data_IF_303795066653
#
_entry.id   IF_303795066653
#
_cell.length_a   1.000
_cell.length_b   1.000
_cell.length_c   1.000
_cell.angle_alpha   90.00
_cell.angle_beta   90.00
_cell.angle_gamma   90.00
#
_symmetry.space_group_name_H-M   'P 1'
#
loop_
_entity.id
_entity.type
_entity.pdbx_description
1 polymer ?
#
# COMPACT_ATOMS: atom_id res chain seq x y z
N UNK A 1 -8.98 -3.67 -25.33
CA UNK A 1 -10.64 -3.73 -24.56
C UNK A 1 -10.85 -2.75 -23.56
N UNK A 2 -11.46 -2.25 -23.22
CA UNK A 2 -12.16 -1.59 -21.80
C UNK A 2 -12.75 -2.12 -21.61
N UNK A 3 -13.20 -2.68 -20.09
CA UNK A 3 -14.01 -3.85 -19.65
C UNK A 3 -15.08 -2.68 -19.32
N UNK A 4 -16.33 -3.86 -19.99
CA UNK A 4 -17.56 -2.89 -19.52
C UNK A 4 -18.25 -2.96 -17.99
N UNK A 5 -16.77 -3.60 -17.17
CA UNK A 5 -16.91 -3.31 -15.91
C UNK A 5 -16.98 -2.22 -15.22
N UNK A 6 -16.16 -0.97 -16.18
CA UNK A 6 -14.95 0.05 -15.53
C UNK A 6 -16.23 0.56 -15.86
N UNK A 7 -16.80 1.06 -16.69
CA UNK A 7 -18.04 1.75 -17.10
C UNK A 7 -19.22 1.92 -16.21
N UNK A 8 -19.45 0.96 -15.71
CA UNK A 8 -20.60 0.31 -14.76
C UNK A 8 -20.69 0.98 -13.92
N UNK A 9 -19.17 0.58 -12.79
CA UNK A 9 -18.97 1.05 -11.57
C UNK A 9 -18.77 2.76 -11.71
N UNK A 10 -18.09 3.32 -12.69
CA UNK A 10 -18.02 4.63 -12.94
C UNK A 10 -19.06 5.31 -12.49
N UNK A 11 -20.25 5.32 -13.39
CA UNK A 11 -21.99 5.48 -13.39
C UNK A 11 -22.17 5.57 -11.73
N UNK A 12 -21.56 4.42 -11.88
CA UNK A 12 -22.60 4.11 -10.07
C UNK A 12 -22.05 4.59 -8.95
N UNK A 13 -21.03 5.01 -9.00
CA UNK A 13 -19.95 5.68 -7.92
C UNK A 13 -20.05 7.58 -8.35
N UNK A 14 -20.09 7.93 -9.33
CA UNK A 14 -21.14 8.83 -9.95
C UNK A 14 -22.12 9.65 -9.25
N UNK A 15 -22.75 8.57 -9.17
CA UNK A 15 -24.53 8.51 -8.53
C UNK A 15 -24.18 8.37 -6.89
N UNK A 16 -23.15 7.51 -6.48
CA UNK A 16 -23.03 7.55 -4.76
C UNK A 16 -22.49 8.91 -4.37
N UNK A 17 -21.10 9.70 -5.45
CA UNK A 17 -20.68 10.63 -4.64
C UNK A 17 -21.76 11.82 -5.40
N UNK A 18 -22.69 11.69 -5.85
CA UNK A 18 -24.09 12.45 -5.89
C UNK A 18 -24.65 12.50 -4.80
N UNK A 19 -25.38 11.02 -4.20
CA UNK A 19 -26.23 11.01 -3.12
C UNK A 19 -25.56 11.45 -1.50
N UNK A 20 -24.69 12.31 -1.61
CA UNK A 20 -23.64 12.58 -0.34
C UNK A 20 -22.95 11.29 0.45
N UNK A 21 -22.79 10.33 -0.48
CA UNK A 21 -21.29 9.31 -0.01
C UNK A 21 -19.67 10.08 0.11
N UNK A 22 -19.67 9.42 1.42
CA UNK A 22 -18.53 9.30 2.30
C UNK A 22 -17.34 10.51 1.44
N UNK A 23 -17.57 11.79 1.83
CA UNK A 23 -16.45 12.09 0.85
C UNK A 23 -14.91 12.96 1.64
N UNK A 24 -14.92 12.38 2.94
CA UNK A 24 -14.08 12.72 3.75
C UNK A 24 -12.85 12.78 3.38
N UNK A 25 -12.13 11.83 1.77
CA UNK A 25 -11.09 11.30 1.20
C UNK A 25 -10.95 13.18 0.32
N UNK A 26 -11.92 13.54 0.00
CA UNK A 26 -12.07 14.74 -1.42
C UNK A 26 -11.48 16.03 -0.13
N UNK A 27 -12.54 15.96 0.89
CA UNK A 27 -12.09 16.97 2.05
C UNK A 27 -10.32 16.55 2.43
N UNK A 28 -9.79 15.45 2.46
CA UNK A 28 -8.28 15.50 3.27
C UNK A 28 -7.56 16.33 1.55
N UNK A 29 -7.98 15.48 0.08
CA UNK A 29 -7.62 16.81 -0.86
C UNK A 29 -7.65 17.60 -0.97
N UNK A 30 -8.62 17.93 -0.83
CA UNK A 30 -9.16 19.83 -0.86
C UNK A 30 -8.18 20.49 -0.37
N UNK A 31 -8.06 19.84 1.31
CA UNK A 31 -7.18 20.35 2.47
C UNK A 31 -5.62 20.60 1.86
N UNK A 32 -5.67 19.24 1.01
CA UNK A 32 -3.53 19.20 1.03
C UNK A 32 -3.37 20.29 -0.53
N UNK A 33 -4.08 20.12 -1.16
CA UNK A 33 -3.98 20.70 -2.38
C UNK A 33 -4.65 22.41 -2.40
N UNK A 34 -4.85 22.95 -1.16
CA UNK A 34 -6.00 24.15 -0.79
C UNK A 34 -6.65 24.66 -1.65
N UNK A 35 -7.61 23.73 -1.89
CA UNK A 35 -9.09 24.35 -2.47
C UNK A 35 -9.40 23.59 -3.57
N UNK A 36 -8.52 22.21 -4.05
CA UNK A 36 -9.61 20.85 -4.82
C UNK A 36 -11.08 20.74 -4.81
N UNK A 37 -11.27 21.02 -6.08
CA UNK A 37 -13.11 21.03 -5.70
C UNK A 37 -12.77 19.78 -6.61
N UNK A 38 -14.12 18.80 -6.33
CA UNK A 38 -14.56 17.77 -7.57
C UNK A 38 -14.24 17.73 -8.79
N UNK A 39 -14.40 18.72 -9.64
CA UNK A 39 -14.23 19.02 -11.11
C UNK A 39 -12.17 18.96 -11.61
N UNK A 40 -12.02 19.21 -10.46
CA UNK A 40 -10.71 20.09 -10.79
C UNK A 40 -10.04 18.34 -10.37
N UNK A 41 -10.30 17.83 -9.38
CA UNK A 41 -10.14 16.36 -8.98
C UNK A 41 -10.14 15.65 -10.23
N UNK A 42 -11.24 15.45 -11.07
CA UNK A 42 -11.26 14.45 -12.28
C UNK A 42 -10.81 14.85 -13.04
N UNK A 43 -10.74 16.28 -13.49
CA UNK A 43 -9.36 16.89 -14.80
C UNK A 43 -7.90 16.18 -14.24
N UNK A 44 -7.20 16.39 -13.28
CA UNK A 44 -6.13 15.70 -12.95
C UNK A 44 -5.85 14.56 -12.83
N UNK A 45 -7.38 13.38 -12.35
CA UNK A 45 -6.96 12.58 -12.80
C UNK A 45 -7.11 11.33 -13.99
N UNK A 46 -7.79 12.60 -14.66
CA UNK A 46 -8.11 12.26 -16.13
C UNK A 46 -6.68 12.47 -16.55
N UNK A 47 -6.04 13.76 -16.50
CA UNK A 47 -4.50 13.70 -17.07
C UNK A 47 -3.57 13.06 -16.54
N UNK A 48 -3.46 12.63 -15.31
CA UNK A 48 -2.17 12.17 -14.70
C UNK A 48 -2.42 10.65 -14.91
N UNK A 49 -3.57 10.02 -14.99
CA UNK A 49 -3.16 9.06 -15.68
C UNK A 49 -3.08 8.78 -16.91
N UNK A 50 -3.08 9.43 -17.96
CA UNK A 50 -2.16 9.40 -19.39
C UNK A 50 -0.70 9.87 -19.09
N UNK A 51 -0.69 10.72 -18.55
CA UNK A 51 1.00 11.30 -18.28
C UNK A 51 1.53 10.34 -17.47
N UNK A 52 0.96 9.57 -16.68
CA UNK A 52 1.60 8.43 -15.70
C UNK A 52 1.66 7.39 -16.56
N UNK A 53 1.09 6.98 -17.92
CA UNK A 53 1.19 5.84 -18.84
C UNK A 53 2.06 5.74 -19.82
N UNK A 54 2.45 7.18 -20.15
CA UNK A 54 3.21 7.68 -21.04
C UNK A 54 4.32 7.43 -20.45
N UNK A 55 4.68 8.55 -19.10
CA UNK A 55 6.15 8.77 -18.58
C UNK A 55 6.50 6.91 -17.93
N UNK A 56 5.68 5.92 -17.89
CA UNK A 56 5.72 4.69 -17.79
C UNK A 56 6.97 3.80 -18.72
N UNK A 57 6.07 4.74 -19.80
CA UNK A 57 6.28 3.63 -21.50
C UNK A 57 8.23 4.55 -22.15
N UNK A 58 8.42 5.99 -21.25
CA UNK A 58 9.19 6.48 -22.09
C UNK A 58 10.59 6.20 -20.67
N UNK A 59 10.28 5.95 -19.86
CA UNK A 59 11.34 6.07 -18.34
C UNK A 59 12.23 4.77 -18.88
N UNK A 60 13.53 4.69 -18.36
CA UNK A 60 14.16 3.97 -18.25
C UNK A 60 14.21 3.31 -16.82
N UNK A 61 13.95 1.64 -17.26
CA UNK A 61 13.56 0.84 -16.15
C UNK A 61 14.77 0.00 -15.97
N UNK A 62 16.01 0.09 -15.84
CA UNK A 62 17.28 -0.64 -15.50
C UNK A 62 17.69 -0.73 -14.07
N UNK A 63 17.31 0.37 -13.29
CA UNK A 63 18.10 0.80 -11.96
C UNK A 63 17.08 1.08 -10.81
N UNK A 64 16.68 0.44 -9.59
CA UNK A 64 16.02 1.24 -8.45
C UNK A 64 16.23 2.59 -9.05
N UNK A 65 16.80 3.53 -8.84
CA UNK A 65 16.78 5.08 -8.94
C UNK A 65 15.68 5.08 -10.04
N UNK A 66 15.61 4.48 -11.29
CA UNK A 66 14.33 4.77 -12.36
C UNK A 66 13.02 4.21 -11.83
N UNK A 67 13.20 3.71 -10.76
CA UNK A 67 11.58 2.99 -10.42
C UNK A 67 11.40 4.64 -9.80
N UNK A 68 12.20 4.69 -8.73
CA UNK A 68 11.97 6.18 -7.64
C UNK A 68 11.54 7.05 -8.58
N UNK A 69 12.00 7.49 -9.15
CA UNK A 69 12.04 8.78 -10.52
C UNK A 69 10.59 8.96 -10.84
N UNK A 70 10.33 7.57 -11.39
CA UNK A 70 8.98 7.30 -11.52
C UNK A 70 7.86 7.94 -10.82
N UNK A 71 8.20 7.21 -10.08
CA UNK A 71 6.60 7.70 -8.63
C UNK A 71 6.82 9.49 -7.90
N UNK A 72 7.93 9.96 -8.62
CA UNK A 72 8.57 10.53 -7.75
C UNK A 72 7.92 11.65 -8.65
N UNK A 73 7.74 11.68 -9.76
CA UNK A 73 7.30 12.72 -10.83
C UNK A 73 5.81 12.96 -11.07
N UNK A 74 5.27 12.38 -10.47
CA UNK A 74 3.39 12.73 -10.79
C UNK A 74 2.83 12.31 -9.14
N UNK A 75 1.90 13.30 -9.40
CA UNK A 75 0.73 13.79 -8.03
C UNK A 75 -0.17 12.55 -7.95
N UNK A 76 -0.07 11.54 -9.33
CA UNK A 76 -1.20 11.36 -10.03
C UNK A 76 -1.89 9.93 -9.12
N UNK A 77 -0.93 9.23 -8.59
CA UNK A 77 -1.21 7.98 -7.73
C UNK A 77 -1.36 8.56 -6.02
N UNK A 78 -1.54 9.57 -5.91
CA UNK A 78 -2.29 10.25 -4.60
C UNK A 78 -3.60 10.47 -4.99
N UNK A 79 -3.90 11.21 -5.39
CA UNK A 79 -5.38 10.98 -6.47
C UNK A 79 -6.40 9.56 -6.75
N UNK A 80 -5.14 8.74 -7.21
CA UNK A 80 -5.92 7.36 -7.69
C UNK A 80 -5.95 6.76 -6.21
N UNK A 81 -4.93 6.78 -5.49
CA UNK A 81 -5.27 5.37 -4.04
C UNK A 81 -6.48 6.34 -3.48
N UNK A 82 -6.37 7.88 -2.90
CA UNK A 82 -7.77 7.96 -2.43
C UNK A 82 -8.44 7.90 -2.91
N UNK A 83 -8.99 7.99 -4.35
CA UNK A 83 -10.25 7.61 -4.63
C UNK A 83 -10.52 6.21 -4.77
N UNK A 84 -9.76 5.01 -4.99
CA UNK A 84 -9.37 3.93 -4.85
C UNK A 84 -10.05 3.15 -3.57
N UNK A 85 -9.14 4.10 -2.49
CA UNK A 85 -9.22 3.05 -1.08
C UNK A 85 -10.41 4.10 -0.54
N UNK A 86 -11.06 5.17 -0.70
CA UNK A 86 -12.12 5.59 -0.09
C UNK A 86 -13.42 5.48 0.52
N UNK A 87 -13.82 3.81 0.32
CA UNK A 87 -14.27 2.74 0.66
C UNK A 87 -13.95 1.89 1.34
N UNK A 88 -12.45 1.53 1.22
CA UNK A 88 -12.19 0.35 2.35
C UNK A 88 -12.31 0.43 3.56
N UNK A 89 -12.73 -1.14 3.69
CA UNK A 89 -12.94 -1.80 5.05
C UNK A 89 -11.84 -2.13 5.38
N UNK A 90 -11.06 -2.55 6.54
CA UNK A 90 -9.82 -3.51 7.15
C UNK A 90 -9.84 -4.23 8.47
N UNK A 91 -11.37 -4.74 8.19
CA UNK A 91 -12.02 -5.66 9.75
C UNK A 91 -11.02 -6.85 10.09
N UNK A 92 -10.69 -7.90 8.96
CA UNK A 92 -9.91 -8.60 9.06
C UNK A 92 -8.51 -8.11 10.09
N UNK A 93 -7.67 -6.98 9.32
CA UNK A 93 -6.60 -6.61 9.95
C UNK A 93 -6.94 -6.31 11.41
N UNK A 94 -8.33 -5.48 11.77
CA UNK A 94 -8.97 -5.10 13.28
C UNK A 94 -9.02 -5.83 13.95
N UNK A 95 -9.82 -7.29 13.07
CA UNK A 95 -10.09 -8.59 13.97
C UNK A 95 -8.87 -8.66 15.28
N UNK A 96 -7.47 -8.65 13.98
CA UNK A 96 -6.15 -9.22 14.50
C UNK A 96 -5.58 -8.17 15.64
N UNK A 97 -5.71 -6.93 15.42
CA UNK A 97 -5.48 -5.81 16.26
C UNK A 97 -6.14 -5.94 17.86
N UNK A 98 -6.99 -6.57 17.60
CA UNK A 98 -8.11 -6.40 18.65
C UNK A 98 -7.98 -7.82 19.55
N UNK A 99 -7.17 -9.09 19.09
CA UNK A 99 -6.79 -10.19 19.44
C UNK A 99 -5.22 -9.75 19.94
N UNK A 100 -4.62 -8.84 19.44
CA UNK A 100 -3.34 -8.86 20.12
C UNK A 100 -3.15 -8.23 21.29
N UNK A 101 -4.05 -7.22 20.99
CA UNK A 101 -4.37 -6.42 22.74
C UNK A 101 -4.99 -4.65 22.35
N UNK A 102 -4.83 -4.14 23.52
CA UNK A 102 -5.64 -2.34 23.61
C UNK A 102 -4.34 -1.63 22.78
N UNK A 103 -2.99 -1.93 22.99
CA UNK A 103 -2.15 -1.44 22.40
C UNK A 103 -0.90 -2.16 21.34
N UNK A 104 0.04 -2.04 20.85
CA UNK A 104 0.80 -2.65 19.87
C UNK A 104 1.54 -1.72 19.36
N UNK A 105 2.48 -2.01 18.37
CA UNK A 105 3.06 -1.57 17.10
C UNK A 105 2.75 -2.06 16.06
N UNK A 106 1.73 -1.84 14.92
CA UNK A 106 1.79 -1.79 13.50
C UNK A 106 2.70 -1.20 12.25
N UNK A 107 2.77 -1.62 11.16
CA UNK A 107 3.19 -1.49 10.13
C UNK A 107 2.85 -1.59 9.46
N UNK A 108 2.43 -0.28 8.46
CA UNK A 108 2.16 -0.50 6.92
C UNK A 108 3.38 -0.03 5.73
N UNK A 109 3.66 -1.24 5.39
CA UNK A 109 5.14 -1.37 4.54
C UNK A 109 4.80 -1.46 3.44
N UNK A 110 4.86 -0.29 2.25
CA UNK A 110 4.45 0.31 0.84
C UNK A 110 2.91 1.72 1.47
N UNK A 111 3.37 2.05 2.03
CA UNK A 111 1.98 2.56 3.00
C UNK A 111 1.30 3.33 1.56
N UNK A 112 1.50 3.92 0.91
CA UNK A 112 1.33 5.22 -0.25
C UNK A 112 0.85 5.79 0.49
N UNK A 113 -0.57 6.65 0.23
CA UNK A 113 -1.22 7.50 1.36
C UNK A 113 -1.80 6.62 2.27
N UNK A 114 -1.11 5.97 2.88
CA UNK A 114 -1.83 5.17 4.07
C UNK A 114 -3.04 4.94 4.32
N UNK A 115 -3.92 4.46 3.59
CA UNK A 115 -5.92 3.70 3.49
C UNK A 115 -5.78 2.91 4.83
N UNK A 116 -4.95 2.33 5.23
CA UNK A 116 -5.35 1.50 6.12
C UNK A 116 -5.18 1.48 7.72
N UNK A 117 -3.84 2.56 7.95
CA UNK A 117 -3.45 3.46 9.10
C UNK A 117 -4.52 4.28 9.22
N UNK A 118 -5.31 4.82 8.11
CA UNK A 118 -5.87 6.12 8.40
C UNK A 118 -7.90 5.19 9.09
N UNK A 119 -7.52 4.23 8.28
CA UNK A 119 -8.82 3.47 8.98
C UNK A 119 -8.67 2.69 10.36
N UNK A 120 -7.30 2.47 10.68
CA UNK A 120 -7.35 1.81 11.54
C UNK A 120 -7.36 2.84 13.10
N UNK A 121 -6.28 3.56 12.60
CA UNK A 121 -6.02 4.44 13.70
C UNK A 121 -7.45 5.36 14.42
N UNK A 122 -8.15 5.67 13.83
CA UNK A 122 -9.60 5.55 14.70
C UNK A 122 -10.28 5.13 15.59
N UNK A 123 -10.23 3.60 15.05
CA UNK A 123 -10.18 2.38 15.93
C UNK A 123 -9.82 1.95 16.90
N UNK A 124 -8.26 2.36 16.98
CA UNK A 124 -7.21 1.62 17.77
C UNK A 124 -6.23 2.69 18.16
N UNK A 125 -6.70 3.63 18.76
CA UNK A 125 -5.87 5.29 19.10
C UNK A 125 -4.38 5.09 20.00
N UNK A 126 -4.69 3.96 20.92
CA UNK A 126 -3.50 3.36 21.84
C UNK A 126 -2.41 3.02 20.67
N UNK A 127 -2.65 2.09 20.02
CA UNK A 127 -1.87 1.71 18.54
C UNK A 127 -0.41 2.71 18.32
N UNK A 128 0.89 2.10 18.00
CA UNK A 128 1.85 3.28 17.76
C UNK A 128 1.90 2.46 15.86
N UNK A 129 1.72 3.22 14.88
CA UNK A 129 1.28 2.64 13.51
C UNK A 129 3.49 3.65 12.84
N UNK A 130 3.63 2.68 12.30
CA UNK A 130 4.68 3.35 11.14
C UNK A 130 4.25 2.60 9.60
N UNK A 131 4.81 4.00 9.11
CA UNK A 131 4.50 3.94 7.45
C UNK A 131 5.53 3.74 6.69
N UNK A 132 6.12 3.28 5.67
CA UNK A 132 6.97 2.89 5.05
C UNK A 132 6.58 2.76 3.88
N UNK A 133 7.64 4.06 2.79
CA UNK A 133 7.01 4.08 1.50
C UNK A 133 8.18 4.88 1.14
N UNK A 134 8.48 4.50 -0.61
CA UNK A 134 9.44 5.35 -0.98
C UNK A 134 9.08 7.11 -0.84
N UNK A 135 10.36 7.69 -0.82
CA UNK A 135 10.04 9.51 -1.05
C UNK A 135 9.52 10.08 -2.49
N UNK A 136 7.97 9.46 -2.38
CA UNK A 136 7.60 10.16 -2.90
C UNK A 136 5.94 10.68 -3.03
N UNK A 137 5.40 11.66 -3.86
CA UNK A 137 4.05 12.51 -3.47
C UNK A 137 3.17 11.82 -2.62
N UNK A 138 3.35 10.66 -2.66
CA UNK A 138 2.01 10.08 -1.54
C UNK A 138 2.83 9.63 -0.54
N UNK A 139 4.09 9.38 -0.13
CA UNK A 139 4.30 9.45 1.01
C UNK A 139 4.47 10.96 1.52
N UNK A 140 4.77 12.16 1.09
CA UNK A 140 4.83 13.25 1.23
C UNK A 140 2.72 13.74 1.92
N UNK A 141 1.90 13.20 1.20
CA UNK A 141 0.72 13.56 1.61
C UNK A 141 0.46 12.44 2.96
N UNK A 142 1.22 10.95 3.07
CA UNK A 142 0.82 10.31 4.32
C UNK A 142 1.37 11.14 5.57
N UNK A 143 2.80 12.07 4.82
CA UNK A 143 3.26 13.15 6.07
C UNK A 143 2.35 14.06 6.66
N UNK A 144 1.57 14.53 5.50
CA UNK A 144 0.87 15.75 5.92
C UNK A 144 -0.58 15.17 6.66
N UNK A 145 -0.94 13.84 5.90
CA UNK A 145 -2.24 13.54 7.04
C UNK A 145 -2.45 12.90 7.66
N UNK A 146 -0.74 12.42 8.20
CA UNK A 146 -0.81 12.41 9.95
C UNK A 146 0.06 13.26 11.12
N UNK A 147 0.34 14.39 10.05
CA UNK A 147 1.27 15.59 11.01
C UNK A 147 0.81 15.44 12.76
N UNK A 148 -0.32 15.63 12.64
CA UNK A 148 -0.75 15.88 13.98
C UNK A 148 -0.53 14.54 14.93
N UNK A 149 -0.81 13.59 14.90
CA UNK A 149 -0.30 12.72 15.63
C UNK A 149 0.99 11.91 15.93
N UNK A 150 1.35 11.52 17.08
CA UNK A 150 2.15 11.53 17.96
C UNK A 150 2.55 9.56 17.93
N UNK A 151 1.80 9.39 17.55
CA UNK A 151 1.56 7.87 17.38
C UNK A 151 1.77 7.25 15.94
N UNK A 152 2.15 8.24 15.31
CA UNK A 152 2.15 7.89 13.74
C UNK A 152 3.79 7.97 13.40
N UNK A 153 4.62 7.17 12.73
CA UNK A 153 5.75 7.34 12.53
C UNK A 153 6.36 7.01 10.86
N UNK A 154 6.55 8.09 9.87
CA UNK A 154 6.96 7.42 8.75
C UNK A 154 8.85 7.92 8.12
N UNK A 155 8.82 6.40 8.20
CA UNK A 155 10.31 5.81 7.04
C UNK A 155 10.07 6.03 5.96
N UNK A 156 11.34 6.51 5.35
CA UNK A 156 12.09 5.80 3.79
C UNK A 156 12.55 4.31 3.94
N UNK A 157 12.92 3.68 2.88
CA UNK A 157 13.33 3.01 2.92
C UNK A 157 15.00 3.71 2.40
N UNK A 158 16.59 3.20 2.44
CA UNK A 158 18.00 3.76 1.67
C UNK A 158 17.71 3.35 0.45
N UNK A 159 18.66 2.92 -0.20
CA UNK A 159 19.20 2.16 -1.52
C UNK A 159 19.86 0.96 -1.10
N UNK A 160 19.15 0.05 -1.94
CA UNK A 160 19.71 -1.17 -1.95
C UNK A 160 19.59 -1.85 -0.55
N UNK A 161 20.27 -2.47 0.17
CA UNK A 161 20.02 -3.11 1.02
C UNK A 161 19.66 -2.25 2.74
N UNK A 162 19.50 -0.87 2.38
CA UNK A 162 19.28 -0.23 3.58
C UNK A 162 17.55 -0.08 3.60
N UNK A 163 17.41 -1.18 4.58
CA UNK A 163 15.81 -1.33 4.78
C UNK A 163 15.19 -0.62 6.34
N UNK A 164 14.21 0.01 5.98
CA UNK A 164 13.86 0.70 7.03
C UNK A 164 13.61 0.15 8.53
N UNK A 165 12.81 -0.64 9.06
CA UNK A 165 12.86 -1.47 9.77
C UNK A 165 13.40 -1.78 10.97
N UNK A 166 13.22 -0.84 12.09
CA UNK A 166 14.59 -1.14 13.44
C UNK A 166 13.93 -1.62 14.79
N UNK A 167 12.49 -1.75 14.29
CA UNK A 167 11.98 -2.64 15.68
C UNK A 167 10.86 -3.61 14.98
N UNK A 168 10.43 -4.31 16.03
CA UNK A 168 9.27 -5.80 15.83
C UNK A 168 7.90 -5.27 15.74
N UNK A 169 7.36 -6.04 15.23
CA UNK A 169 5.72 -5.26 15.25
C UNK A 169 4.97 -6.68 15.57
N UNK A 170 3.54 -6.38 16.03
CA UNK A 170 2.66 -7.43 16.36
C UNK A 170 1.86 -7.54 15.32
N UNK A 171 2.00 -6.51 14.56
CA UNK A 171 0.89 -6.62 13.09
C UNK A 171 2.28 -5.78 11.62
N UNK A 172 2.27 -6.65 10.36
CA UNK A 172 2.96 -5.59 9.29
C UNK A 172 1.49 -5.95 8.22
N UNK A 173 1.10 -4.95 7.57
CA UNK A 173 0.74 -5.44 6.29
C UNK A 173 1.62 -5.04 5.12
N UNK A 174 1.76 -5.51 4.00
CA UNK A 174 2.94 -5.43 2.64
C UNK A 174 1.90 -5.61 1.80
N UNK A 175 0.97 -4.97 1.22
CA UNK A 175 -0.09 -5.04 0.50
C UNK A 175 -0.14 -4.11 -1.50
N UNK A 176 0.03 -4.67 -2.19
CA UNK A 176 0.22 -3.94 -3.29
C UNK A 176 2.07 -3.50 -3.42
N UNK A 177 2.93 -4.20 -3.10
CA UNK A 177 4.27 -3.70 -3.10
C UNK A 177 5.49 -4.46 -3.75
N UNK A 178 5.21 -6.05 -3.36
CA UNK A 178 6.29 -7.07 -3.74
C UNK A 178 6.42 -6.90 -4.95
N UNK A 179 5.77 -6.88 -5.92
CA UNK A 179 5.43 -6.55 -7.15
C UNK A 179 6.29 -5.52 -8.31
N UNK A 180 6.34 -4.48 -7.21
CA UNK A 180 7.00 -3.29 -7.47
C UNK A 180 8.12 -2.81 -7.05
N UNK A 181 8.72 -4.14 -6.56
CA UNK A 181 9.98 -3.94 -5.83
C UNK A 181 11.45 -4.42 -6.52
N UNK A 182 12.33 -4.55 -6.66
CA UNK A 182 13.28 -4.89 -7.20
C UNK A 182 14.10 -6.35 -6.86
N UNK A 183 13.78 -6.34 -5.33
CA UNK A 183 14.43 -7.54 -4.60
C UNK A 183 12.97 -7.74 -3.53
N UNK A 184 12.28 -8.44 -3.86
CA UNK A 184 10.51 -8.78 -2.75
C UNK A 184 11.49 -9.70 -2.27
N UNK A 185 12.22 -10.88 -2.34
CA UNK A 185 13.15 -11.98 -1.57
C UNK A 185 13.65 -11.20 0.09
N UNK A 186 14.61 -9.86 -0.34
CA UNK A 186 14.99 -9.59 0.48
C UNK A 186 13.82 -8.43 1.66
N UNK A 187 13.32 -7.92 0.86
CA UNK A 187 11.72 -7.19 1.62
C UNK A 187 11.33 -8.46 2.16
N UNK A 188 10.97 -8.89 2.00
CA UNK A 188 9.95 -10.09 3.17
C UNK A 188 10.92 -10.69 4.13
N UNK A 189 12.59 -11.09 3.88
CA UNK A 189 12.94 -11.50 4.64
C UNK A 189 13.47 -10.69 5.83
N UNK A 190 13.21 -9.23 5.60
CA UNK A 190 13.40 -8.34 6.36
C UNK A 190 12.28 -8.12 7.33
N UNK A 191 11.01 -8.21 6.66
CA UNK A 191 9.49 -8.14 7.30
C UNK A 191 9.39 -9.27 8.09
N UNK A 192 9.45 -10.42 7.92
CA UNK A 192 9.45 -11.54 8.46
C UNK A 192 10.54 -11.81 9.65
N UNK A 193 11.88 -10.74 9.76
CA UNK A 193 12.76 -10.56 10.73
C UNK A 193 12.45 -9.87 12.23
N UNK A 194 11.36 -8.77 11.22
CA UNK A 194 11.04 -7.54 12.26
C UNK A 194 9.51 -8.06 12.89
N UNK A 195 9.04 -8.79 12.13
CA UNK A 195 7.69 -9.52 12.95
C UNK A 195 7.79 -10.06 14.20
N UNK A 196 7.21 -9.54 15.51
CA UNK A 196 7.46 -10.60 16.66
C UNK A 196 6.32 -11.73 16.79
N UNK A 197 7.41 -12.95 17.81
CA UNK A 197 6.70 -14.12 17.84
C UNK A 197 5.27 -13.61 18.26
N UNK A 198 4.20 -14.82 17.31
CA UNK A 198 2.64 -14.36 17.62
C UNK A 198 2.30 -13.19 16.53
N UNK A 199 3.38 -12.96 16.03
CA UNK A 199 2.61 -11.62 15.00
C UNK A 199 2.14 -11.71 13.89
N UNK A 200 1.54 -11.25 13.05
CA UNK A 200 0.53 -10.88 11.79
C UNK A 200 1.07 -10.26 11.03
N UNK A 201 0.92 -11.01 9.50
CA UNK A 201 1.43 -10.70 8.05
C UNK A 201 0.38 -10.79 7.52
N UNK A 202 -0.03 -9.85 7.01
CA UNK A 202 -1.05 -9.45 6.03
C UNK A 202 0.16 -8.82 4.44
N UNK A 203 0.04 -10.08 3.24
CA UNK A 203 0.81 -9.42 2.26
C UNK A 203 0.07 -10.17 0.57
N UNK A 204 0.64 -9.48 -0.14
CA UNK A 204 -0.05 -10.25 -1.37
C UNK A 204 1.07 -10.00 -2.58
N UNK A 205 1.04 -10.59 -3.66
CA UNK A 205 2.27 -10.43 -4.83
C UNK A 205 1.67 -10.96 -6.02
N UNK A 206 1.12 -9.83 -6.78
CA UNK A 206 -0.07 -9.59 -7.84
C UNK A 206 0.84 -9.76 -8.78
N UNK A 207 0.66 -10.92 -9.34
CA UNK A 207 1.37 -10.91 -11.08
C UNK A 207 0.47 -10.80 -12.68
N UNK A 208 0.47 -10.08 -12.52
CA UNK A 208 -0.24 -9.30 -13.81
C UNK A 208 -0.12 -8.84 -15.06
N UNK A 209 -0.01 -9.48 -16.14
CA UNK A 209 0.75 -9.02 -17.13
C UNK A 209 0.57 -7.38 -17.40
N UNK A 210 1.09 -6.93 -17.45
CA UNK A 210 1.60 -5.20 -18.03
C UNK A 210 1.06 -4.67 -16.86
N UNK A 211 1.62 -2.88 -16.56
CA UNK A 211 1.43 -2.11 -15.70
C UNK A 211 2.91 -1.95 -15.02
N UNK A 212 2.43 -1.86 -13.87
CA UNK A 212 4.11 -0.90 -13.02
C UNK A 212 4.71 -2.55 -12.53
N UNK A 213 4.24 -3.67 -13.11
CA UNK A 213 4.87 -4.58 -12.12
C UNK A 213 6.34 -5.26 -12.86
N UNK A 214 7.38 -5.10 -11.78
CA UNK A 214 8.96 -5.50 -12.47
C UNK A 214 8.57 -7.26 -12.85
N UNK A 215 9.75 -7.43 -14.08
CA UNK A 215 10.26 -8.26 -13.95
C UNK A 215 11.40 -9.30 -13.36
N UNK A 216 12.17 -8.28 -12.58
CA UNK A 216 12.87 -8.67 -11.34
C UNK A 216 11.75 -8.92 -10.03
N UNK A 217 11.18 -8.45 -10.12
CA UNK A 217 10.38 -9.10 -9.12
C UNK A 217 9.46 -10.45 -9.46
N UNK A 218 8.69 -10.39 -10.62
CA UNK A 218 8.46 -11.96 -11.34
C UNK A 218 9.56 -12.69 -11.03
N UNK A 219 10.79 -12.90 -11.53
CA UNK A 219 11.94 -13.62 -11.63
C UNK A 219 11.90 -14.74 -9.75
N UNK A 220 11.48 -13.33 -9.24
CA UNK A 220 11.96 -14.03 -7.74
C UNK A 220 10.47 -14.51 -6.81
N UNK A 221 9.20 -14.28 -7.81
CA UNK A 221 8.21 -14.83 -6.74
C UNK A 221 7.99 -15.80 -6.36
N UNK A 222 8.40 -16.69 -6.94
CA UNK A 222 8.81 -18.13 -6.01
C UNK A 222 9.22 -18.40 -5.20
N UNK A 223 10.86 -17.85 -5.36
CA UNK A 223 11.18 -17.95 -4.18
C UNK A 223 10.88 -17.05 -2.90
N UNK A 224 10.09 -16.12 -2.96
CA UNK A 224 9.52 -15.01 -2.28
C UNK A 224 8.13 -16.21 -1.46
N UNK A 225 7.46 -16.82 -2.13
CA UNK A 225 6.03 -17.44 -1.54
C UNK A 225 6.79 -18.30 -0.65
N UNK A 226 7.73 -19.48 -1.43
CA UNK A 226 8.37 -20.39 -0.65
C UNK A 226 9.17 -20.13 0.83
N UNK A 227 9.31 -18.91 0.75
CA UNK A 227 9.95 -18.09 1.74
C UNK A 227 9.26 -18.12 3.16
N UNK A 228 8.07 -17.23 2.58
CA UNK A 228 6.80 -16.90 3.33
C UNK A 228 6.61 -18.30 4.05
N UNK A 229 5.95 -19.35 3.03
CA UNK A 229 5.25 -20.40 3.99
C UNK A 229 6.29 -21.55 4.74
N UNK A 230 7.57 -21.29 4.32
CA UNK A 230 8.59 -22.08 4.59
C UNK A 230 9.08 -21.39 6.50
N UNK A 231 8.59 -20.47 6.60
CA UNK A 231 9.07 -18.82 7.84
C UNK A 231 7.64 -18.68 8.58
N UNK A 232 6.88 -18.72 8.28
CA UNK A 232 5.71 -18.43 8.84
C UNK A 232 4.50 -19.81 9.14
N UNK A 233 3.67 -19.45 9.84
CA UNK A 233 2.14 -20.43 9.71
C UNK A 233 1.19 -19.52 9.03
N UNK A 234 0.57 -20.33 8.05
CA UNK A 234 -0.01 -19.63 6.73
C UNK A 234 -1.88 -19.94 7.68
N UNK A 235 -2.68 -19.00 7.91
CA UNK A 235 -3.67 -18.77 8.02
C UNK A 235 -4.53 -18.94 6.67
N UNK A 236 -4.05 -17.97 6.26
CA UNK A 236 -4.31 -17.97 4.35
C UNK A 236 -3.12 -18.05 3.16
N UNK A 237 -2.42 -18.65 3.08
CA UNK A 237 -1.47 -18.89 2.37
C UNK A 237 -1.10 -17.96 0.93
N UNK A 238 -0.56 -17.38 0.50
CA UNK A 238 0.12 -16.82 -1.06
C UNK A 238 0.33 -17.98 -1.70
N UNK A 239 -0.34 -18.37 -3.11
CA UNK A 239 -0.20 -19.33 -3.88
C UNK A 239 0.18 -18.82 -5.04
N UNK A 240 1.37 -19.77 -5.29
CA UNK A 240 1.76 -19.91 -6.88
C UNK A 240 1.01 -19.50 -8.38
N UNK A 241 -0.15 -19.86 -8.03
CA UNK A 241 -1.02 -20.67 -9.13
C UNK A 241 -2.11 -19.57 -9.15
N UNK A 242 -2.41 -18.31 -8.09
CA UNK A 242 -3.02 -17.53 -7.93
C UNK A 242 -2.18 -15.65 -8.48
N UNK A 243 -2.73 -15.50 -9.54
CA UNK A 243 -2.23 -14.21 -9.94
C UNK A 243 -2.96 -13.33 -9.61
N UNK A 244 -4.22 -13.36 -8.89
CA UNK A 244 -4.85 -12.29 -8.69
C UNK A 244 -4.81 -11.83 -7.56
N UNK A 245 -5.19 -10.61 -6.97
CA UNK A 245 -5.53 -9.25 -5.98
C UNK A 245 -5.72 -10.59 -4.95
N UNK A 246 -5.11 -11.21 -4.10
CA UNK A 246 -5.60 -12.36 -3.09
C UNK A 246 -4.71 -12.00 -1.78
N UNK A 247 -5.32 -11.18 -1.16
CA UNK A 247 -4.34 -11.19 0.49
C UNK A 247 -4.21 -12.13 1.18
N UNK A 248 -3.14 -12.60 1.18
CA UNK A 248 -2.72 -13.59 1.72
C UNK A 248 -2.68 -12.94 3.69
N UNK A 249 -2.35 -14.12 4.55
CA UNK A 249 -2.70 -13.95 5.71
C UNK A 249 -1.65 -15.14 6.54
N UNK A 250 -0.38 -14.83 7.81
CA UNK A 250 0.33 -15.33 8.16
C UNK A 250 0.66 -15.20 9.88
N UNK A 251 0.68 -15.77 10.50
CA UNK A 251 1.39 -15.88 11.96
C UNK A 251 2.81 -16.09 12.03
N UNK A 252 3.56 -15.52 12.88
CA UNK A 252 5.10 -16.11 13.39
C UNK A 252 4.74 -16.67 13.85
N UNK A 253 5.64 -17.98 14.11
CA UNK A 253 5.46 -19.17 15.59
C UNK A 253 6.03 -18.53 16.10
N UNK A 254 5.71 -18.77 17.87
CA UNK A 254 6.03 -18.32 19.02
C UNK A 254 7.05 -19.40 19.55
N UNK A 255 8.03 -19.13 18.92
CA UNK A 255 9.19 -20.17 19.26
C UNK A 255 9.92 -19.19 20.35
#
# INVERSE_FOLDING_TARGET
MRSYRDLLGRRRLQLLDRLGGNRGWLRELSEYYRGLTIQEFWVRYTLGRMDAATLWERKPRSTEADYRSFYAETDYFVLRQMYYHRNDCHHDIARTLRRAGREGDFCEYGCGVAPITAWLRSRFPAWRYTLVDLPTPMLEFARWRFRKFTNVEVKEPGFGSDLPLTRSYDVITCLDVLEHVVNPLQVVLHVVEHLKPGGALYVNFIEAPGGENLVEAAAQRMDTIKLLNDSLEAIVPLRADVTAEVNAHYVKPRR
#
